data_IF_100814153647
#
_entry.id   IF_100814153647
#
_cell.length_a   1.000
_cell.length_b   1.000
_cell.length_c   1.000
_cell.angle_alpha   90.00
_cell.angle_beta   90.00
_cell.angle_gamma   90.00
#
_symmetry.space_group_name_H-M   'P 1'
#
loop_
_entity.id
_entity.type
_entity.pdbx_description
1 polymer ?
#
# COMPACT_ATOMS: atom_id res chain seq x y z
N UNK A 1 13.39 25.60 -2.45
CA UNK A 1 14.60 25.18 -3.33
C UNK A 1 15.59 25.93 -4.37
N UNK A 2 14.17 26.02 -5.89
CA UNK A 2 14.67 26.54 -6.91
C UNK A 2 15.32 28.16 -6.08
N UNK A 3 14.32 29.34 -5.54
CA UNK A 3 15.29 30.24 -5.38
C UNK A 3 16.39 30.47 -4.93
N UNK A 4 16.56 29.37 -3.82
CA UNK A 4 18.24 28.57 -3.42
C UNK A 4 19.21 28.64 -4.34
N UNK A 5 19.08 28.12 -5.56
CA UNK A 5 20.02 27.95 -6.59
C UNK A 5 19.83 26.40 -6.57
N UNK A 6 19.19 25.64 -6.23
CA UNK A 6 19.27 24.67 -6.50
C UNK A 6 18.62 24.20 -7.81
N UNK A 7 19.77 22.92 -8.55
CA UNK A 7 19.44 22.85 -10.05
C UNK A 7 18.00 21.54 -10.31
N UNK A 8 18.39 20.70 -9.47
CA UNK A 8 17.32 19.95 -9.19
C UNK A 8 16.79 19.28 -7.66
N UNK A 9 15.78 19.31 -8.09
CA UNK A 9 14.63 19.25 -6.65
C UNK A 9 13.72 17.68 -6.85
N UNK A 10 13.94 16.96 -5.83
CA UNK A 10 13.20 15.73 -6.08
C UNK A 10 11.96 16.19 -4.70
N UNK A 11 11.20 15.49 -5.00
CA UNK A 11 9.65 15.72 -4.16
C UNK A 11 9.03 14.42 -4.24
N UNK A 12 8.41 14.29 -2.57
CA UNK A 12 8.11 12.88 -2.44
C UNK A 12 6.46 13.43 -2.40
N UNK A 13 5.59 12.26 -2.53
CA UNK A 13 3.74 12.07 -1.78
C UNK A 13 3.25 12.84 -2.32
N UNK A 14 2.00 12.00 -3.30
CA UNK A 14 0.95 12.25 -4.38
C UNK A 14 0.45 13.10 -3.63
N UNK A 15 0.19 13.99 -2.98
CA UNK A 15 -0.41 15.03 -2.56
C UNK A 15 0.35 16.59 -2.88
N UNK A 16 1.71 16.07 -3.22
CA UNK A 16 2.37 17.79 -3.74
C UNK A 16 2.59 17.65 -5.27
N UNK A 17 2.11 16.93 -5.95
CA UNK A 17 2.38 16.90 -7.14
C UNK A 17 2.22 17.97 -8.22
N UNK A 18 0.62 18.39 -7.67
CA UNK A 18 0.13 20.09 -8.52
C UNK A 18 1.17 20.70 -7.90
N UNK A 19 1.56 20.92 -6.43
CA UNK A 19 2.27 22.30 -6.74
C UNK A 19 3.97 22.13 -7.16
N UNK A 20 4.30 20.88 -7.51
CA UNK A 20 5.85 20.58 -8.32
C UNK A 20 5.65 20.59 -9.88
N UNK A 21 4.61 20.66 -9.84
CA UNK A 21 3.98 21.04 -11.34
C UNK A 21 4.44 22.53 -11.80
N UNK A 22 3.30 23.25 -10.54
CA UNK A 22 3.28 24.72 -10.51
C UNK A 22 4.51 25.05 -10.76
N UNK A 23 5.73 24.75 -9.72
CA UNK A 23 7.23 24.90 -9.60
C UNK A 23 8.04 25.08 -11.02
N UNK A 24 7.86 23.70 -11.29
CA UNK A 24 8.35 23.40 -12.78
C UNK A 24 7.84 24.16 -14.29
N UNK A 25 6.70 24.62 -13.95
CA UNK A 25 6.26 25.69 -15.45
C UNK A 25 6.92 27.06 -14.63
N UNK A 26 7.52 27.31 -13.28
CA UNK A 26 7.97 28.71 -13.26
C UNK A 26 9.40 29.10 -13.21
N UNK A 27 9.85 27.82 -13.01
CA UNK A 27 11.44 27.83 -12.91
C UNK A 27 12.03 26.36 -14.50
N UNK A 28 11.30 26.96 -15.35
CA UNK A 28 12.09 25.66 -16.45
C UNK A 28 13.36 25.15 -16.81
N UNK A 29 14.49 25.94 -15.91
CA UNK A 29 15.90 25.82 -15.75
C UNK A 29 16.20 24.58 -14.74
N UNK A 30 15.29 24.60 -13.80
CA UNK A 30 15.43 23.19 -12.75
C UNK A 30 14.54 22.56 -13.04
N UNK A 31 15.10 21.30 -12.92
CA UNK A 31 14.86 19.73 -12.91
C UNK A 31 13.82 19.10 -11.51
N UNK A 32 12.51 18.81 -11.83
CA UNK A 32 11.72 18.13 -10.79
C UNK A 32 11.89 16.79 -11.13
N UNK A 33 11.62 16.08 -9.94
CA UNK A 33 11.75 14.52 -9.80
C UNK A 33 10.56 14.43 -8.83
N UNK A 34 9.56 14.07 -9.29
CA UNK A 34 8.33 13.79 -8.53
C UNK A 34 8.05 11.96 -7.94
N UNK A 35 8.21 11.45 -6.89
CA UNK A 35 8.25 10.38 -6.86
C UNK A 35 6.84 10.22 -6.34
N UNK A 36 6.13 8.98 -6.95
CA UNK A 36 4.19 8.75 -6.65
C UNK A 36 3.62 9.80 -7.69
N UNK A 37 3.68 10.59 -8.41
CA UNK A 37 3.18 11.44 -9.11
C UNK A 37 2.88 10.33 -10.56
N UNK A 38 1.97 11.14 -11.54
CA UNK A 38 1.51 10.64 -12.68
C UNK A 38 1.41 11.86 -14.17
N UNK A 39 1.56 13.06 -13.13
CA UNK A 39 1.09 14.03 -14.35
C UNK A 39 1.94 14.45 -15.46
N UNK A 40 3.26 14.08 -15.50
CA UNK A 40 4.72 14.75 -15.54
C UNK A 40 4.46 14.31 -17.54
N UNK A 41 3.86 13.66 -17.86
CA UNK A 41 3.92 12.92 -19.25
C UNK A 41 2.91 13.72 -19.96
N UNK A 42 1.92 14.23 -19.05
CA UNK A 42 0.40 15.23 -19.78
C UNK A 42 1.13 16.52 -19.24
N UNK A 43 1.64 16.85 -18.63
CA UNK A 43 1.89 18.23 -18.77
C UNK A 43 2.13 18.89 -19.43
N UNK A 44 3.38 18.42 -20.50
CA UNK A 44 4.40 18.67 -21.52
C UNK A 44 5.47 19.44 -21.12
N UNK A 45 5.96 19.54 -20.00
CA UNK A 45 6.73 20.18 -19.41
C UNK A 45 8.28 19.12 -19.37
N UNK A 46 9.12 19.68 -20.26
CA UNK A 46 10.54 19.13 -20.29
C UNK A 46 11.16 19.01 -18.69
N UNK A 47 11.09 19.65 -17.83
CA UNK A 47 11.99 19.64 -16.43
C UNK A 47 10.77 18.82 -15.94
N UNK A 48 9.71 18.05 -15.58
CA UNK A 48 9.05 17.78 -14.84
C UNK A 48 9.15 16.09 -15.09
N UNK A 49 9.60 15.25 -13.91
CA UNK A 49 9.93 14.14 -13.88
C UNK A 49 8.76 13.14 -12.90
N UNK A 50 7.92 12.40 -13.43
CA UNK A 50 7.91 11.12 -12.62
C UNK A 50 8.68 9.59 -12.05
N UNK A 51 8.81 9.14 -10.87
CA UNK A 51 8.91 8.03 -10.94
C UNK A 51 8.64 7.97 -10.05
N UNK A 52 8.80 6.45 -9.85
CA UNK A 52 7.74 5.26 -8.67
C UNK A 52 8.49 3.85 -8.69
N UNK A 53 8.18 2.59 -7.73
CA UNK A 53 8.77 1.78 -7.51
C UNK A 53 8.41 0.40 -8.44
N UNK A 54 8.24 -0.62 -8.80
CA UNK A 54 7.53 -2.03 -8.68
C UNK A 54 7.03 -2.58 -7.49
N UNK A 55 6.41 -1.52 -6.73
CA UNK A 55 5.56 -1.88 -5.62
C UNK A 55 4.78 -2.81 -5.89
N UNK A 56 4.19 -3.31 -6.71
CA UNK A 56 2.93 -4.42 -7.23
C UNK A 56 3.61 -5.72 -7.07
N UNK A 57 4.76 -5.52 -7.25
CA UNK A 57 5.96 -7.07 -7.34
C UNK A 57 5.57 -7.49 -6.28
N UNK A 58 5.90 -6.62 -5.05
CA UNK A 58 6.43 -6.72 -3.55
C UNK A 58 5.05 -7.39 -3.04
N UNK A 59 3.75 -6.92 -3.73
CA UNK A 59 2.49 -6.88 -3.31
C UNK A 59 2.04 -8.31 -3.82
N UNK A 60 2.25 -8.77 -4.93
CA UNK A 60 1.81 -10.17 -5.47
C UNK A 60 3.13 -11.01 -4.46
N UNK A 61 3.77 -10.87 -4.37
CA UNK A 61 4.73 -11.78 -3.32
C UNK A 61 4.15 -11.84 -1.83
N UNK A 62 3.67 -10.33 -1.32
CA UNK A 62 2.82 -10.73 -0.12
C UNK A 62 1.66 -11.29 -0.44
N UNK A 63 0.97 -11.28 -1.21
CA UNK A 63 0.01 -12.19 -1.66
C UNK A 63 -0.38 -13.14 -2.06
N UNK A 64 1.23 -13.99 -2.28
CA UNK A 64 0.99 -15.57 -2.24
C UNK A 64 1.39 -15.65 -0.79
N UNK A 65 2.11 -15.36 0.03
CA UNK A 65 2.32 -15.64 1.74
C UNK A 65 1.01 -15.40 2.46
N UNK A 66 -0.21 -14.45 1.93
CA UNK A 66 -1.25 -14.31 2.72
C UNK A 66 -2.35 -15.49 2.08
N UNK A 67 -2.02 -16.16 0.86
CA UNK A 67 -2.93 -16.95 -0.11
C UNK A 67 -2.43 -18.41 1.00
N UNK A 68 -1.40 -18.78 1.27
CA UNK A 68 -0.69 -19.76 1.75
C UNK A 68 -0.98 -20.10 2.93
N UNK A 69 -1.19 -19.12 4.18
CA UNK A 69 -1.48 -18.76 5.52
C UNK A 69 -3.33 -19.33 5.13
N UNK A 70 -3.49 -18.39 4.14
CA UNK A 70 -5.49 -19.14 4.19
C UNK A 70 -5.69 -20.16 4.26
N UNK A 71 -4.77 -21.23 3.31
CA UNK A 71 -4.88 -22.82 3.02
C UNK A 71 -4.13 -23.62 4.01
N UNK A 72 -3.43 -22.85 5.28
CA UNK A 72 -2.70 -23.51 6.26
C UNK A 72 -4.38 -23.33 7.26
N UNK A 73 -4.80 -22.19 7.45
CA UNK A 73 -6.35 -22.06 8.11
C UNK A 73 -7.22 -23.03 7.80
N UNK A 74 -6.97 -23.25 6.36
CA UNK A 74 -8.31 -24.42 5.87
C UNK A 74 -7.63 -25.87 6.45
N UNK A 75 -6.58 -25.80 6.19
CA UNK A 75 -6.03 -27.62 6.43
C UNK A 75 -6.22 -28.14 7.89
N UNK A 76 -6.21 -26.39 8.73
CA UNK A 76 -6.11 -26.59 10.21
C UNK A 76 -7.88 -26.84 10.36
N UNK A 77 -8.76 -26.89 9.51
CA UNK A 77 -9.88 -26.48 10.22
C UNK A 77 -10.22 -25.01 10.74
N UNK A 78 -9.17 -24.23 10.82
CA UNK A 78 -10.34 -22.54 11.67
C UNK A 78 -11.13 -22.22 10.63
N UNK A 79 -10.98 -22.37 9.47
CA UNK A 79 -11.72 -21.68 8.37
C UNK A 79 -12.28 -22.65 7.08
N UNK A 80 -13.41 -22.72 6.54
CA UNK A 80 -13.85 -23.09 5.57
C UNK A 80 -13.16 -22.30 4.01
N UNK A 81 -13.47 -23.27 2.55
CA UNK A 81 -12.58 -22.60 1.36
C UNK A 81 -13.57 -21.48 1.71
N UNK A 82 -15.07 -21.46 1.35
CA UNK A 82 -15.79 -20.17 1.01
C UNK A 82 -15.88 -19.12 2.15
N UNK A 83 -14.85 -19.53 3.30
CA UNK A 83 -14.64 -18.43 3.93
C UNK A 83 -13.52 -17.60 4.11
N UNK A 84 -12.60 -17.91 2.99
CA UNK A 84 -11.47 -17.33 2.53
C UNK A 84 -11.89 -16.55 1.65
N UNK A 85 -11.49 -15.26 2.82
CA UNK A 85 -12.05 -13.66 2.74
C UNK A 85 -10.74 -13.24 3.42
N UNK A 86 -9.98 -12.00 2.54
CA UNK A 86 -9.04 -11.10 3.06
C UNK A 86 -9.54 -9.23 2.94
N UNK A 87 -9.62 -8.59 3.58
CA UNK A 87 -9.89 -7.52 3.61
C UNK A 87 -8.59 -6.69 3.04
N UNK A 88 -8.75 -5.37 2.61
CA UNK A 88 -7.79 -4.75 2.20
C UNK A 88 -7.89 -3.46 2.79
N UNK A 89 -7.01 -2.75 3.39
CA UNK A 89 -7.10 -1.34 4.12
C UNK A 89 -6.71 -0.30 2.84
N UNK A 90 -7.22 0.68 1.96
CA UNK A 90 -6.78 1.54 1.13
C UNK A 90 -6.90 2.83 1.57
N UNK A 91 -5.91 3.71 0.90
CA UNK A 91 -5.86 5.21 1.45
C UNK A 91 -6.94 5.68 0.78
N UNK A 92 -6.41 5.76 -0.66
CA UNK A 92 -7.76 6.24 -2.23
C UNK A 92 -7.69 5.49 -3.19
N UNK A 93 -8.84 5.14 -3.83
CA UNK A 93 -8.71 4.24 -5.10
C UNK A 93 -8.29 4.99 -6.19
N UNK A 94 -6.76 5.34 -5.92
CA UNK A 94 -5.70 5.93 -7.12
C UNK A 94 -5.21 4.59 -7.40
N UNK A 95 -4.69 5.01 -9.00
CA UNK A 95 -3.61 3.71 -9.33
C UNK A 95 -2.96 3.06 -8.68
N UNK A 96 -2.23 3.75 -7.89
CA UNK A 96 -1.27 2.84 -6.87
C UNK A 96 -1.65 1.86 -5.91
N UNK A 97 -2.73 2.43 -5.12
CA UNK A 97 -3.50 1.73 -4.90
C UNK A 97 -4.49 0.65 -5.10
N UNK A 98 -4.85 1.13 -6.22
CA UNK A 98 -5.73 -0.21 -7.26
C UNK A 98 -4.91 -1.58 -7.62
N UNK A 99 -3.55 -1.17 -8.19
CA UNK A 99 -2.66 -2.35 -8.81
C UNK A 99 -1.81 -2.53 -7.46
N UNK A 100 -2.12 -1.98 -6.17
CA UNK A 100 -1.12 -2.81 -5.22
C UNK A 100 -2.29 -3.52 -4.93
N UNK A 101 -3.38 -3.30 -4.14
CA UNK A 101 -4.50 -4.79 -3.99
C UNK A 101 -4.59 -5.88 -5.15
N UNK A 102 -5.05 -4.80 -6.41
CA UNK A 102 -5.08 -6.21 -7.28
C UNK A 102 -3.72 -7.41 -8.07
N UNK A 103 -3.06 -6.86 -7.24
CA UNK A 103 -1.31 -7.71 -7.55
C UNK A 103 -1.65 -8.50 -6.02
N UNK A 104 -1.82 -8.33 -4.93
CA UNK A 104 -1.80 -8.83 -3.91
C UNK A 104 -2.69 -9.94 -4.13
N UNK A 105 -3.96 -9.72 -4.13
CA UNK A 105 -5.33 -10.73 -4.44
C UNK A 105 -4.80 -11.55 -5.86
N UNK A 106 -4.29 -11.16 -6.98
CA UNK A 106 -3.62 -12.22 -7.92
C UNK A 106 -2.46 -12.82 -7.29
N UNK A 107 -1.83 -12.68 -6.31
CA UNK A 107 -0.59 -13.49 -5.79
C UNK A 107 -1.64 -14.48 -4.60
N UNK A 108 -2.16 -14.32 -3.77
CA UNK A 108 -3.26 -14.89 -3.23
C UNK A 108 -3.90 -16.13 -3.81
N UNK A 109 -4.77 -14.99 -4.80
CA UNK A 109 -5.22 -16.50 -5.91
C UNK A 109 -4.21 -17.68 -6.78
N UNK A 110 -3.31 -17.00 -7.00
CA UNK A 110 -2.38 -18.28 -7.36
C UNK A 110 -2.01 -19.53 -6.65
N UNK A 111 -2.14 -19.26 -5.33
CA UNK A 111 -2.51 -20.34 -4.22
C UNK A 111 -3.59 -21.03 -3.91
N UNK A 112 -4.13 -19.85 -3.58
CA UNK A 112 -5.57 -20.62 -2.87
C UNK A 112 -6.61 -20.18 -3.56
N UNK A 113 -6.97 -20.95 -4.59
CA UNK A 113 -7.71 -20.43 -5.78
C UNK A 113 -9.73 -19.88 -5.36
N UNK A 114 -9.83 -20.44 -3.83
CA UNK A 114 -10.63 -19.95 -2.88
C UNK A 114 -11.47 -18.82 -2.75
N UNK A 115 -9.93 -17.74 -3.05
CA UNK A 115 -10.09 -16.60 -1.99
C UNK A 115 -10.42 -15.88 -2.47
N UNK A 116 -11.30 -14.56 -1.95
CA UNK A 116 -11.84 -13.69 -2.24
C UNK A 116 -11.52 -12.38 -1.13
N UNK A 117 -11.90 -11.02 -1.83
CA UNK A 117 -11.11 -10.09 -1.45
C UNK A 117 -12.47 -9.08 -1.47
N UNK A 118 -12.41 -8.44 -0.07
CA UNK A 118 -12.53 -7.01 -0.06
C UNK A 118 -11.82 -5.76 0.27
N UNK A 119 -12.07 -4.43 -0.16
CA UNK A 119 -11.50 -3.36 0.00
C UNK A 119 -12.38 -2.12 0.67
N UNK A 120 -11.72 -1.36 1.76
CA UNK A 120 -12.50 -0.18 2.26
C UNK A 120 -11.73 0.68 2.08
N UNK A 121 -11.97 1.96 1.80
CA UNK A 121 -10.88 2.84 1.80
C UNK A 121 -11.60 4.05 3.31
N UNK A 122 -10.10 4.57 3.70
CA UNK A 122 -10.11 5.74 4.56
C UNK A 122 -10.00 7.15 4.23
N UNK A 123 -10.06 7.16 2.54
CA UNK A 123 -9.92 8.03 1.94
C UNK A 123 -8.72 9.21 2.97
N UNK A 124 -7.55 8.88 3.88
CA UNK A 124 -6.41 8.97 4.46
C UNK A 124 -5.29 7.92 3.87
N UNK A 125 -4.07 9.60 3.67
CA UNK A 125 -3.52 8.54 3.69
C UNK A 125 -2.29 8.03 5.13
N UNK A 126 -2.28 8.50 5.66
CA UNK A 126 -2.07 8.43 7.26
C UNK A 126 -3.55 8.90 8.57
N UNK A 127 -3.79 7.88 8.88
CA UNK A 127 -4.78 8.10 9.99
C UNK A 127 -5.27 6.75 10.80
N UNK A 128 -4.36 6.46 11.89
CA UNK A 128 -4.87 5.30 13.08
C UNK A 128 -6.13 5.27 13.34
N UNK A 129 -6.50 6.09 13.52
CA UNK A 129 -8.85 5.57 13.67
C UNK A 129 -9.10 5.23 12.58
N UNK A 130 -8.83 5.53 11.62
CA UNK A 130 -9.88 5.20 10.17
C UNK A 130 -9.40 4.24 9.35
N UNK A 131 -7.69 3.81 10.25
CA UNK A 131 -7.17 2.59 9.31
C UNK A 131 -7.66 1.04 10.41
N UNK A 132 -7.81 1.64 11.65
CA UNK A 132 -8.23 0.65 12.43
C UNK A 132 -9.95 0.57 11.90
N UNK A 133 -10.93 1.15 11.75
CA UNK A 133 -11.98 1.30 12.43
C UNK A 133 -12.14 0.60 10.70
N UNK A 134 -11.86 0.67 9.85
CA UNK A 134 -11.55 -0.35 8.07
C UNK A 134 -11.59 -1.63 8.53
N UNK A 135 -10.21 -1.72 9.25
CA UNK A 135 -9.67 -3.22 9.42
C UNK A 135 -11.18 -3.88 10.60
N UNK A 136 -11.47 -3.07 11.77
CA UNK A 136 -12.31 -3.80 12.54
C UNK A 136 -13.50 -4.25 11.81
N UNK A 137 -14.30 -2.99 10.76
CA UNK A 137 -15.41 -3.02 9.87
C UNK A 137 -14.65 -4.56 8.90
N UNK A 138 -13.79 -4.65 8.21
CA UNK A 138 -13.51 -6.02 7.20
C UNK A 138 -13.73 -7.08 7.64
N UNK A 139 -12.69 -7.31 9.11
CA UNK A 139 -13.04 -8.23 9.94
C UNK A 139 -14.61 -8.27 10.63
N UNK A 140 -14.80 -7.63 10.75
CA UNK A 140 -16.56 -8.02 11.20
C UNK A 140 -17.27 -8.40 10.05
N UNK A 141 -16.96 -7.99 8.91
CA UNK A 141 -17.58 -8.35 7.72
C UNK A 141 -17.33 -10.53 7.43
N UNK A 142 -16.51 -10.14 8.03
CA UNK A 142 -16.04 -11.63 7.88
C UNK A 142 -14.97 -12.21 7.04
N UNK A 143 -13.97 -11.24 6.86
CA UNK A 143 -12.65 -10.97 6.36
C UNK A 143 -11.68 -11.68 7.80
N UNK A 144 -10.98 -12.92 7.33
CA UNK A 144 -10.10 -13.59 8.17
C UNK A 144 -8.34 -13.59 7.83
N UNK A 145 -8.02 -12.70 7.07
CA UNK A 145 -6.98 -12.24 7.23
C UNK A 145 -7.33 -10.53 6.23
N UNK A 146 -6.27 -9.29 6.83
CA UNK A 146 -6.44 -7.92 6.45
C UNK A 146 -5.07 -7.89 5.79
N UNK A 147 -4.67 -6.54 4.94
CA UNK A 147 -3.58 -6.07 4.47
C UNK A 147 -4.10 -4.71 4.20
N UNK A 148 -3.06 -3.57 4.26
CA UNK A 148 -3.23 -2.22 3.84
C UNK A 148 -2.31 -1.59 2.96
N UNK A 149 -3.02 -0.68 2.12
CA UNK A 149 -1.86 1.00 1.73
C UNK A 149 -2.64 2.08 2.39
N UNK A 150 -2.26 2.14 3.36
CA UNK A 150 -2.42 3.31 4.46
C UNK A 150 -1.19 3.24 4.87
N UNK A 151 -0.66 4.24 5.91
CA UNK A 151 0.72 4.91 5.99
C UNK A 151 0.80 4.32 7.97
N UNK A 152 -0.23 3.77 8.21
CA UNK A 152 -0.62 3.50 9.74
C UNK A 152 -0.07 2.17 10.47
N UNK A 153 0.23 2.44 11.89
CA UNK A 153 -0.01 0.92 12.44
C UNK A 153 -1.25 0.71 12.37
N UNK A 154 -2.53 1.52 12.65
CA UNK A 154 -3.90 1.18 12.80
C UNK A 154 -4.54 0.06 12.29
N UNK A 155 -4.32 -0.28 11.13
CA UNK A 155 -4.96 -1.84 10.72
C UNK A 155 -4.03 -2.84 11.57
N UNK A 156 -2.94 -3.38 11.85
CA UNK A 156 -2.33 -3.78 12.29
C UNK A 156 -2.77 -4.42 13.93
N UNK A 157 -3.02 -2.67 14.08
CA UNK A 157 -3.23 -2.87 15.60
C UNK A 157 -4.54 -3.84 16.08
N UNK A 158 -5.50 -3.56 15.00
CA UNK A 158 -6.78 -4.16 14.82
C UNK A 158 -7.10 -5.72 14.75
N UNK A 159 -5.93 -5.81 13.67
CA UNK A 159 -5.53 -7.65 13.73
C UNK A 159 -5.10 -8.22 14.78
N UNK A 160 -4.23 -7.37 15.39
CA UNK A 160 -3.45 -8.22 16.63
C UNK A 160 -4.53 -8.32 17.91
N UNK A 161 -5.54 -7.33 17.99
CA UNK A 161 -6.66 -7.14 18.92
C UNK A 161 -7.45 -8.39 18.73
N UNK A 162 -7.69 -8.77 17.56
CA UNK A 162 -8.34 -9.30 16.71
C UNK A 162 -8.13 -11.17 16.94
N UNK A 163 -7.08 -11.41 16.52
CA UNK A 163 -6.08 -12.59 16.74
C UNK A 163 -6.24 -12.91 14.89
N UNK A 164 -6.30 -11.62 14.05
CA UNK A 164 -6.71 -11.78 12.45
C UNK A 164 -4.70 -11.38 12.10
N UNK A 165 -4.30 -12.74 11.41
CA UNK A 165 -3.30 -12.37 10.61
C UNK A 165 -3.07 -11.54 9.80
N UNK A 166 -2.04 -10.81 9.52
CA UNK A 166 -1.91 -9.34 8.56
C UNK A 166 -1.04 -9.48 7.66
N UNK A 167 -1.19 -8.68 6.74
CA UNK A 167 0.10 -8.39 5.71
C UNK A 167 0.31 -7.11 5.85
N UNK A 168 1.53 -6.28 6.34
CA UNK A 168 1.66 -5.07 6.90
C UNK A 168 2.04 -4.19 5.77
N UNK A 169 2.56 -2.62 5.25
CA UNK A 169 3.00 -1.51 4.47
C UNK A 169 3.87 -0.97 5.06
N UNK A 170 5.25 -0.75 4.54
CA UNK A 170 5.62 0.24 4.38
C UNK A 170 7.51 0.17 5.51
N UNK A 171 6.72 -0.87 6.83
CA UNK A 171 7.28 -1.17 7.99
C UNK A 171 7.48 -2.38 8.62
N UNK A 172 8.17 -2.87 9.20
CA UNK A 172 8.18 -4.06 9.76
C UNK A 172 6.37 -4.02 11.04
N UNK A 173 5.93 -4.67 10.73
CA UNK A 173 4.71 -4.50 11.77
C UNK A 173 4.65 -5.40 12.78
N UNK A 174 5.79 -6.08 12.79
CA UNK A 174 5.60 -7.33 14.35
C UNK A 174 6.11 -6.56 15.30
N UNK A 175 6.59 -5.25 15.46
CA UNK A 175 6.22 -4.81 16.53
C UNK A 175 4.77 -3.98 17.23
N UNK A 176 4.18 -3.86 16.70
CA UNK A 176 2.75 -3.79 16.99
C UNK A 176 1.81 -4.80 17.09
N UNK A 177 2.23 -5.80 16.19
CA UNK A 177 1.37 -7.01 15.79
C UNK A 177 2.03 -8.26 15.97
N UNK A 178 2.65 -8.68 16.97
CA UNK A 178 4.10 -9.56 16.90
C UNK A 178 3.02 -11.16 17.20
N UNK A 179 2.13 -10.76 16.46
CA UNK A 179 1.60 -12.53 16.53
C UNK A 179 0.53 -12.85 15.60
N UNK A 180 0.17 -11.46 15.05
CA UNK A 180 -0.51 -11.72 13.63
C UNK A 180 0.22 -11.30 12.68
N UNK A 181 1.03 -10.20 12.30
CA UNK A 181 2.09 -9.71 11.38
C UNK A 181 2.35 -10.93 10.71
N UNK A 182 2.48 -11.50 9.57
CA UNK A 182 2.97 -12.32 8.15
C UNK A 182 4.34 -11.69 7.89
N UNK A 183 4.34 -10.25 7.16
CA UNK A 183 5.23 -9.88 6.83
C UNK A 183 4.53 -8.04 6.46
N UNK A 184 5.29 -7.69 5.67
CA UNK A 184 4.76 -6.57 5.12
C UNK A 184 6.01 -6.14 3.60
N UNK A 185 5.06 -5.58 2.55
CA UNK A 185 5.38 -4.95 1.36
C UNK A 185 5.94 -3.54 1.28
N UNK A 186 7.12 -3.36 1.41
CA UNK A 186 7.87 -2.34 1.89
C UNK A 186 8.59 -2.01 0.41
N UNK A 187 9.09 -0.49 0.43
CA UNK A 187 9.86 0.15 -0.49
C UNK A 187 11.60 0.17 0.00
N UNK A 188 12.37 0.32 -0.82
CA UNK A 188 13.47 0.13 -0.72
C UNK A 188 14.15 1.90 -1.54
N UNK A 189 13.48 2.59 -0.57
CA UNK A 189 14.12 4.39 -1.24
C UNK A 189 15.49 4.55 -0.96
N UNK A 190 16.21 4.15 -0.49
CA UNK A 190 17.55 4.06 -0.29
C UNK A 190 18.26 4.22 -1.51
N UNK A 191 18.23 3.45 -2.37
CA UNK A 191 18.36 2.84 -3.79
C UNK A 191 18.33 3.58 -4.52
N UNK A 192 16.72 5.05 -4.57
CA UNK A 192 16.17 6.08 -5.35
C UNK A 192 17.65 6.86 -4.98
N UNK A 193 18.13 7.30 -3.89
CA UNK A 193 18.57 8.27 -3.59
C UNK A 193 20.36 8.31 -3.35
N UNK A 194 20.54 7.44 -3.91
CA UNK A 194 22.26 7.05 -3.88
C UNK A 194 23.00 6.82 -4.80
#
# INVERSE_FOLDING_TARGET
LADQGCQIVFANSFGHETYVLQAAGEYPEVQFCHATGTQAKASGLANMHNYFTNIYESRYVSGVVAGLKLNEMIEAGEITEDQAKMGYVGAFPYAEVISGYTSFYLGAKSVCPAVTMEVKYTNSWASFDLEKECADALISDGCVLISQHADTTGAPTACEAAGVPCVGYNIDMTSVAPNTALTSASINWGVYYT
#
